data_IF_634604555496
#
_entry.id   IF_634604555496
#
_cell.length_a   1.000
_cell.length_b   1.000
_cell.length_c   1.000
_cell.angle_alpha   90.00
_cell.angle_beta   90.00
_cell.angle_gamma   90.00
#
_symmetry.space_group_name_H-M   'P 1'
#
loop_
_entity.id
_entity.type
_entity.pdbx_description
1 polymer ?
#
# COMPACT_ATOMS: atom_id res chain seq x y z
N UNK A 1 -8.13 -2.84 20.60
CA UNK A 1 -7.86 -1.77 20.45
C UNK A 1 -8.76 -0.66 19.62
N UNK A 2 -9.18 0.32 19.55
CA UNK A 2 -10.26 1.48 19.51
C UNK A 2 -9.98 1.91 18.03
N UNK A 3 -10.78 1.32 17.25
CA UNK A 3 -10.84 1.75 15.19
C UNK A 3 -11.25 3.04 15.88
N UNK A 4 -10.55 3.53 14.71
CA UNK A 4 -11.04 6.04 14.43
C UNK A 4 -12.24 5.55 13.82
N UNK A 5 -12.50 7.13 14.53
CA UNK A 5 -14.00 7.35 13.78
C UNK A 5 -14.12 7.82 12.89
N UNK A 6 -12.60 8.49 12.33
CA UNK A 6 -12.56 9.05 11.08
C UNK A 6 -11.14 8.37 10.55
N UNK A 7 -11.16 8.01 9.31
CA UNK A 7 -10.67 7.01 8.64
C UNK A 7 -8.85 8.17 8.27
N UNK A 8 -7.68 7.32 8.67
CA UNK A 8 -6.59 8.37 7.81
C UNK A 8 -6.76 8.69 6.94
N UNK A 9 -6.62 9.82 6.17
CA UNK A 9 -6.57 10.25 4.90
C UNK A 9 -4.90 9.33 3.84
N UNK A 10 -5.86 8.68 2.74
CA UNK A 10 -5.04 8.13 1.85
C UNK A 10 -4.79 8.59 0.48
N UNK A 11 -3.55 8.29 -0.20
CA UNK A 11 -3.80 9.22 -1.14
C UNK A 11 -2.39 8.19 -2.35
N UNK A 12 -2.17 7.93 -3.12
CA UNK A 12 -1.19 7.81 -3.68
C UNK A 12 -0.03 8.67 -4.33
N UNK A 13 1.15 7.88 -4.62
CA UNK A 13 2.25 8.21 -4.75
C UNK A 13 2.09 9.10 -6.13
N UNK A 14 2.48 10.43 -6.36
CA UNK A 14 1.75 11.26 -7.63
C UNK A 14 3.59 11.55 -8.41
N UNK A 15 3.93 11.08 -9.36
CA UNK A 15 4.84 11.75 -9.95
C UNK A 15 4.84 13.19 -10.53
N UNK A 16 6.27 13.59 -10.61
CA UNK A 16 6.13 15.15 -11.13
C UNK A 16 5.37 15.45 -12.39
N UNK A 17 4.85 14.70 -13.23
CA UNK A 17 4.05 15.02 -14.09
C UNK A 17 3.04 14.65 -13.70
N UNK A 18 2.62 14.61 -12.84
CA UNK A 18 0.94 14.02 -12.31
C UNK A 18 0.60 12.67 -12.54
N UNK A 19 1.43 11.66 -12.50
CA UNK A 19 0.79 10.53 -13.22
C UNK A 19 0.99 9.68 -11.46
N UNK A 20 -0.25 8.45 -11.18
CA UNK A 20 -0.40 8.09 -10.09
C UNK A 20 0.00 6.39 -10.35
N UNK A 21 1.15 5.72 -10.50
CA UNK A 21 1.53 4.68 -11.13
C UNK A 21 0.94 3.44 -10.10
N UNK A 22 0.63 3.76 -9.01
CA UNK A 22 -0.22 2.72 -7.96
C UNK A 22 -1.60 2.88 -8.59
N UNK A 23 -2.18 3.85 -8.46
CA UNK A 23 -3.65 3.56 -8.95
C UNK A 23 -4.00 3.38 -10.68
N UNK A 24 -3.17 3.46 -11.72
CA UNK A 24 -3.07 3.02 -12.84
C UNK A 24 -3.25 1.40 -12.63
N UNK A 25 -2.33 0.52 -11.94
CA UNK A 25 -1.83 0.00 -11.83
C UNK A 25 -3.42 -0.92 -11.31
N UNK A 26 -3.77 -0.60 -10.28
CA UNK A 26 -5.39 -1.10 -9.47
C UNK A 26 -6.02 -1.03 -10.70
N UNK A 27 -5.91 0.24 -11.52
CA UNK A 27 -7.31 0.19 -12.77
C UNK A 27 -7.30 -0.85 -13.54
N UNK A 28 -5.98 -1.56 -13.58
CA UNK A 28 -5.55 -2.66 -14.73
C UNK A 28 -5.94 -4.35 -13.88
N UNK A 29 -6.58 -4.02 -12.65
CA UNK A 29 -6.53 -5.46 -12.21
C UNK A 29 -8.35 -5.99 -12.18
N UNK A 30 -8.38 -6.89 -12.33
CA UNK A 30 -9.66 -7.51 -11.81
C UNK A 30 -10.56 -6.91 -11.19
N UNK A 31 -11.74 -6.64 -11.43
CA UNK A 31 -12.61 -5.80 -10.57
C UNK A 31 -12.65 -6.30 -9.11
N UNK A 32 -12.76 -8.01 -9.26
CA UNK A 32 -13.13 -8.38 -7.81
C UNK A 32 -11.83 -8.71 -6.96
N UNK A 33 -10.36 -7.90 -7.88
CA UNK A 33 -9.43 -8.24 -6.57
C UNK A 33 -8.95 -6.86 -6.28
N UNK A 34 -9.64 -6.12 -6.89
CA UNK A 34 -9.59 -4.51 -7.13
C UNK A 34 -10.26 -4.14 -5.64
N UNK A 35 -11.36 -4.52 -5.97
CA UNK A 35 -12.46 -4.78 -4.60
C UNK A 35 -11.79 -5.05 -3.00
N UNK A 36 -11.07 -6.64 -3.01
CA UNK A 36 -10.55 -7.17 -1.85
C UNK A 36 -9.52 -5.59 -1.16
N UNK A 37 -8.52 -5.15 -2.28
CA UNK A 37 -7.33 -4.44 -2.14
C UNK A 37 -7.99 -3.12 -1.63
N UNK A 38 -9.06 -2.97 -2.30
CA UNK A 38 -9.64 -1.40 -1.84
C UNK A 38 -10.35 -1.49 -0.44
N UNK A 39 -10.87 -2.70 0.11
CA UNK A 39 -11.41 -3.22 1.21
C UNK A 39 -10.26 -3.08 2.71
N UNK A 40 -9.60 -4.04 1.86
CA UNK A 40 -8.45 -3.89 2.98
C UNK A 40 -7.29 -2.23 2.83
N UNK A 41 -7.28 -1.86 1.99
CA UNK A 41 -6.95 -0.12 2.30
C UNK A 41 -8.06 0.72 2.97
N UNK A 42 -9.17 0.55 3.13
CA UNK A 42 -9.81 1.09 3.93
C UNK A 42 -9.83 0.44 5.76
N UNK A 43 -9.60 -0.61 5.42
CA UNK A 43 -9.53 -1.44 6.97
C UNK A 43 -8.33 -0.98 7.39
N UNK A 44 -7.23 -0.57 6.87
CA UNK A 44 -6.31 -0.11 7.34
C UNK A 44 -6.53 1.49 7.37
N UNK A 45 -6.77 2.49 6.71
CA UNK A 45 -7.42 3.71 6.97
C UNK A 45 -8.26 3.49 8.15
N UNK A 46 -9.33 2.85 8.63
CA UNK A 46 -9.46 3.01 9.84
C UNK A 46 -8.78 2.07 11.16
N UNK A 47 -7.78 1.39 10.79
CA UNK A 47 -7.30 0.84 12.00
C UNK A 47 -5.76 1.58 12.17
N UNK A 48 -5.26 1.83 11.16
CA UNK A 48 -3.83 2.30 11.60
C UNK A 48 -3.38 2.89 13.08
N UNK A 49 -2.61 2.52 13.59
CA UNK A 49 -1.52 1.89 13.48
C UNK A 49 -2.21 0.21 13.15
N UNK A 50 -1.90 -0.58 12.43
CA UNK A 50 -2.27 -2.26 12.51
C UNK A 50 -1.13 -3.00 12.29
N UNK A 51 -0.54 -4.40 12.67
CA UNK A 51 -0.68 -5.15 12.32
C UNK A 51 -0.49 -6.79 11.50
N UNK A 52 0.42 -7.46 11.96
CA UNK A 52 -0.13 -8.49 11.47
C UNK A 52 -1.14 -9.22 11.36
N UNK A 53 -1.29 -10.07 10.49
CA UNK A 53 -1.19 -10.67 9.39
C UNK A 53 -1.88 -9.77 7.87
N UNK A 54 -2.38 -8.44 8.08
CA UNK A 54 -2.43 -7.49 7.36
C UNK A 54 -0.89 -6.53 6.78
N UNK A 55 -0.91 -6.05 7.85
CA UNK A 55 0.70 -5.08 7.72
C UNK A 55 1.70 -5.34 8.34
N UNK A 56 2.43 -5.39 7.45
CA UNK A 56 4.01 -5.71 8.14
C UNK A 56 5.39 -5.22 7.74
N UNK A 57 5.90 -4.36 8.97
CA UNK A 57 6.97 -3.12 8.77
C UNK A 57 8.49 -3.85 7.95
N UNK A 58 8.26 -3.52 6.74
CA UNK A 58 9.89 -4.16 5.91
C UNK A 58 10.88 -2.87 6.03
N UNK A 59 10.94 -1.49 6.45
CA UNK A 59 12.06 -0.85 6.37
C UNK A 59 11.61 0.49 6.85
N UNK A 60 12.30 1.16 7.34
CA UNK A 60 12.52 2.78 8.13
C UNK A 60 10.97 3.19 7.36
N UNK A 61 10.00 3.47 7.76
CA UNK A 61 9.03 4.30 7.70
C UNK A 61 8.51 3.89 5.96
N UNK A 62 8.59 2.66 6.21
CA UNK A 62 7.88 1.63 4.68
C UNK A 62 7.24 0.51 5.53
N UNK A 63 6.11 0.01 5.04
CA UNK A 63 5.54 -1.02 5.67
C UNK A 63 4.66 -1.56 4.55
N UNK A 64 4.21 -3.12 4.53
CA UNK A 64 3.30 -3.43 3.68
C UNK A 64 2.34 -4.42 3.68
N UNK A 65 1.67 -3.51 3.30
CA UNK A 65 -0.32 -4.08 2.67
C UNK A 65 -0.22 -5.46 2.34
N UNK A 66 -0.55 -6.39 3.44
CA UNK A 66 -0.84 -7.38 2.30
C UNK A 66 -2.51 -7.93 1.77
N UNK A 67 -2.52 -8.25 0.47
CA UNK A 67 -4.15 -8.01 0.58
C UNK A 67 -4.46 -9.79 -0.33
N UNK A 68 -4.80 -10.82 0.01
CA UNK A 68 -5.34 -12.07 -0.62
C UNK A 68 -6.42 -11.97 -1.65
N UNK A 69 -5.56 -12.60 -2.60
CA UNK A 69 -6.55 -12.34 -4.08
C UNK A 69 -7.57 -13.29 -4.70
N UNK A 70 -8.61 -12.88 -4.93
CA UNK A 70 -9.77 -14.39 -5.14
C UNK A 70 -8.61 -15.18 -6.48
N UNK A 71 -8.14 -16.56 -6.20
CA UNK A 71 -7.96 -17.08 -7.24
C UNK A 71 -6.08 -17.05 -7.51
N UNK A 72 -5.93 -15.90 -6.99
CA UNK A 72 -4.48 -15.22 -7.73
C UNK A 72 -3.22 -14.73 -6.77
N UNK A 73 -3.26 -15.56 -5.45
CA UNK A 73 -2.06 -15.31 -4.97
C UNK A 73 -2.37 -13.99 -4.13
N UNK A 74 -0.96 -12.89 -4.08
CA UNK A 74 -1.50 -11.88 -2.96
C UNK A 74 -1.13 -10.51 -3.65
N UNK A 75 -1.78 -9.63 -3.40
CA UNK A 75 -1.26 -8.03 -3.95
C UNK A 75 -0.66 -7.62 -2.49
N UNK A 76 0.26 -6.77 -2.81
CA UNK A 76 1.49 -6.24 -1.87
C UNK A 76 1.58 -4.61 -2.11
N UNK A 77 0.88 -3.64 -1.28
CA UNK A 77 1.30 -2.37 -1.43
C UNK A 77 2.58 -1.67 -0.21
N UNK A 78 2.83 -1.21 -0.74
CA UNK A 78 3.99 -1.08 0.58
C UNK A 78 3.66 0.75 0.38
N UNK A 79 3.66 1.35 1.09
CA UNK A 79 3.33 2.51 1.99
C UNK A 79 3.87 3.27 2.97
N UNK A 80 3.93 4.64 3.14
CA UNK A 80 4.47 5.00 4.05
C UNK A 80 2.63 5.70 4.96
N UNK A 81 3.38 6.01 6.24
CA UNK A 81 2.31 6.53 7.23
C UNK A 81 2.85 7.26 8.27
N UNK A 82 1.93 8.06 8.71
CA UNK A 82 2.26 8.84 10.55
C UNK A 82 0.76 8.89 10.55
N UNK A 83 0.20 9.76 11.78
CA UNK A 83 -0.61 9.84 12.27
C UNK A 83 -1.75 10.41 11.90
N UNK A 84 -1.41 11.38 10.42
CA UNK A 84 -2.18 12.09 9.53
C UNK A 84 -2.44 11.99 8.26
N UNK A 85 -1.29 10.81 7.75
CA UNK A 85 -2.03 10.43 6.15
C UNK A 85 -1.11 8.99 6.02
N UNK A 86 -1.53 8.36 5.23
CA UNK A 86 -1.24 7.42 4.42
C UNK A 86 -0.94 7.35 2.94
N UNK A 87 0.26 7.41 2.49
CA UNK A 87 0.66 7.34 0.89
C UNK A 87 1.42 6.17 0.54
N UNK A 88 0.19 5.48 -0.40
CA UNK A 88 0.84 4.21 -1.00
C UNK A 88 2.19 4.14 -2.08
N UNK A 89 2.95 3.71 -2.10
CA UNK A 89 4.24 4.13 -2.68
C UNK A 89 4.67 3.37 -3.89
N UNK A 90 4.32 2.08 -3.94
CA UNK A 90 4.39 1.22 -5.05
C UNK A 90 3.14 -0.23 -4.51
N UNK A 91 3.07 -0.90 -5.85
CA UNK A 91 2.02 -2.05 -5.78
C UNK A 91 2.33 -3.21 -6.95
N UNK A 92 2.40 -4.36 -5.92
CA UNK A 92 3.05 -5.69 -7.24
C UNK A 92 1.72 -6.95 -6.65
N UNK A 93 2.09 -7.59 -7.68
CA UNK A 93 1.64 -9.09 -7.87
C UNK A 93 2.46 -10.12 -6.90
N UNK A 94 2.62 -10.17 -5.76
CA UNK A 94 3.57 -11.12 -5.15
C UNK A 94 3.83 -12.99 -5.76
N UNK A 95 4.65 -12.75 -6.43
CA UNK A 95 5.12 -14.12 -6.98
C UNK A 95 5.95 -14.97 -6.59
N UNK A 96 6.43 -14.95 -5.00
CA UNK A 96 7.57 -15.26 -4.06
C UNK A 96 7.48 -15.12 -3.17
N UNK A 97 8.03 -16.10 -2.03
CA UNK A 97 8.47 -15.76 -0.63
C UNK A 97 8.52 -14.45 -0.15
N UNK A 98 9.76 -13.58 -0.79
CA UNK A 98 10.33 -12.83 -0.16
C UNK A 98 9.70 -11.53 -1.20
N UNK A 99 9.44 -10.59 -0.48
CA UNK A 99 9.51 -8.49 -0.72
C UNK A 99 10.40 -8.62 -2.26
N UNK A 100 10.27 -8.50 -3.63
CA UNK A 100 11.57 -8.24 -4.18
C UNK A 100 11.86 -7.15 -3.81
N UNK A 101 13.52 -7.33 -4.12
CA UNK A 101 14.20 -6.08 -3.40
C UNK A 101 14.20 -4.54 -4.34
N UNK A 102 14.03 -4.84 -5.31
CA UNK A 102 13.43 -3.58 -6.41
C UNK A 102 12.31 -3.45 -6.19
N UNK A 103 11.44 -3.42 -5.64
CA UNK A 103 10.33 -3.00 -5.26
C UNK A 103 10.14 -2.14 -3.78
N UNK A 104 11.25 -2.52 -3.21
CA UNK A 104 11.43 -2.18 -2.07
C UNK A 104 12.68 -0.72 -2.56
N UNK A 105 13.38 -0.82 -3.25
CA UNK A 105 14.08 0.50 -3.53
C UNK A 105 13.19 1.44 -4.02
N UNK A 106 12.34 1.04 -5.01
CA UNK A 106 11.32 1.95 -5.43
C UNK A 106 10.44 2.93 -4.72
N UNK A 107 10.04 1.82 -3.83
CA UNK A 107 9.62 2.83 -2.54
C UNK A 107 9.77 3.66 -2.10
N UNK A 108 11.50 3.23 -1.55
CA UNK A 108 12.11 4.26 -0.79
C UNK A 108 12.70 5.71 -1.63
N UNK A 109 12.44 5.54 -2.58
CA UNK A 109 12.80 6.57 -4.09
C UNK A 109 12.18 7.48 -3.89
N UNK A 110 10.62 6.71 -4.18
CA UNK A 110 9.36 7.35 -4.06
C UNK A 110 9.19 8.06 -2.49
N UNK A 111 9.44 7.94 -1.61
CA UNK A 111 9.47 8.08 -0.06
C UNK A 111 9.73 9.29 -0.10
N UNK A 112 11.71 9.55 -0.51
CA UNK A 112 12.78 10.62 -0.28
C UNK A 112 11.89 11.59 -1.48
N UNK A 113 11.60 11.78 -2.44
CA UNK A 113 11.05 12.92 -3.24
C UNK A 113 9.47 12.87 -2.72
N UNK A 114 8.93 12.30 -2.00
CA UNK A 114 8.18 12.92 -1.18
C UNK A 114 8.13 13.58 -0.02
N UNK A 115 9.12 13.39 0.19
CA UNK A 115 9.79 14.29 1.49
C UNK A 115 11.12 15.25 0.91
N UNK A 116 11.23 15.41 -0.19
CA UNK A 116 12.23 17.18 -0.03
C UNK A 116 11.19 17.70 -0.75
#
# INVERSE_FOLDING_TARGET
MARRLQPVPLSFWRSATGREPVREWLRRLRKSDRAVIGGDLRTLQFGWPIGMPLVRKLADRIWELRSTLPGRGEARLLFTADAHRIVVLSGFIKKSQKTPAGEIELARRRLKELES
#
